data_IF_359541947492
#
_entry.id   IF_359541947492
#
_cell.length_a   1.000
_cell.length_b   1.000
_cell.length_c   1.000
_cell.angle_alpha   90.00
_cell.angle_beta   90.00
_cell.angle_gamma   90.00
#
_symmetry.space_group_name_H-M   'P 1'
#
loop_
_entity.id
_entity.type
_entity.pdbx_description
1 polymer ?
#
# COMPACT_ATOMS: atom_id res chain seq x y z
N UNK A 1 -6.56 -5.09 -25.89
CA UNK A 1 -8.00 -5.33 -24.49
C UNK A 1 -8.16 -6.62 -24.66
N UNK A 2 -8.10 -6.85 -23.53
CA UNK A 2 -8.32 -8.13 -23.14
C UNK A 2 -9.87 -8.58 -21.67
N UNK A 3 -10.64 -9.42 -22.29
CA UNK A 3 -12.07 -9.26 -21.32
C UNK A 3 -11.57 -10.55 -20.56
N UNK A 4 -11.83 -10.42 -19.16
CA UNK A 4 -11.71 -11.50 -18.22
C UNK A 4 -13.51 -12.10 -18.35
N UNK A 5 -13.44 -13.26 -17.56
CA UNK A 5 -14.74 -13.92 -17.21
C UNK A 5 -15.94 -13.32 -16.43
N UNK A 6 -15.38 -11.92 -15.94
CA UNK A 6 -16.49 -11.29 -15.53
C UNK A 6 -17.21 -9.51 -16.28
N UNK A 7 -16.90 -10.00 -17.87
CA UNK A 7 -16.48 -9.21 -18.65
C UNK A 7 -16.01 -7.25 -18.72
N UNK A 8 -15.49 -7.69 -17.57
CA UNK A 8 -14.40 -6.34 -17.44
C UNK A 8 -13.54 -6.56 -18.76
N UNK A 9 -12.80 -5.46 -19.41
CA UNK A 9 -12.10 -5.04 -20.16
C UNK A 9 -11.08 -4.13 -20.04
N UNK A 10 -9.47 -4.75 -20.08
CA UNK A 10 -8.47 -4.32 -20.06
C UNK A 10 -7.54 -4.27 -20.69
N UNK A 11 -6.37 -3.15 -20.91
CA UNK A 11 -5.18 -3.56 -21.76
C UNK A 11 -3.93 -4.16 -21.19
N UNK A 12 -4.14 -3.82 -19.94
CA UNK A 12 -2.84 -4.59 -18.86
C UNK A 12 -3.57 -4.52 -17.23
N UNK A 13 -2.97 -4.99 -16.60
CA UNK A 13 -3.19 -5.59 -15.29
C UNK A 13 -2.07 -5.82 -14.24
N UNK A 14 -1.55 -4.91 -13.53
CA UNK A 14 -0.39 -5.05 -12.28
C UNK A 14 -0.60 -6.30 -11.72
N UNK A 15 0.57 -6.97 -11.52
CA UNK A 15 0.83 -8.61 -10.30
C UNK A 15 0.05 -7.83 -9.14
N UNK A 16 -0.16 -6.25 -8.43
CA UNK A 16 -0.95 -6.07 -7.45
C UNK A 16 -2.77 -6.49 -7.83
N UNK A 17 -3.01 -6.05 -8.82
CA UNK A 17 -4.41 -6.09 -9.92
C UNK A 17 -5.01 -7.27 -9.64
N UNK A 18 -3.80 -8.50 -10.16
CA UNK A 18 -3.86 -9.75 -10.27
C UNK A 18 -4.13 -10.64 -9.15
N UNK A 19 -3.51 -10.02 -8.27
CA UNK A 19 -3.04 -11.09 -6.94
C UNK A 19 -4.56 -10.75 -6.11
N UNK A 20 -5.22 -9.18 -6.03
CA UNK A 20 -6.60 -9.08 -5.82
C UNK A 20 -7.52 -9.55 -6.24
N UNK A 21 -7.51 -10.06 -7.74
CA UNK A 21 -8.75 -10.88 -8.61
C UNK A 21 -8.67 -11.79 -7.80
N UNK A 22 -7.91 -12.89 -7.23
CA UNK A 22 -7.43 -14.37 -6.59
C UNK A 22 -8.15 -14.04 -5.38
N UNK A 23 -8.30 -12.81 -5.02
CA UNK A 23 -8.23 -12.74 -3.19
C UNK A 23 -7.04 -13.06 -2.43
N UNK A 24 -5.97 -13.03 -3.21
CA UNK A 24 -4.60 -13.40 -2.39
C UNK A 24 -4.09 -12.17 -1.77
N UNK A 25 -4.30 -10.97 -1.58
CA UNK A 25 -3.94 -9.92 -1.32
C UNK A 25 -4.30 -9.72 0.33
N UNK A 26 -3.72 -9.96 1.72
CA UNK A 26 -3.30 -9.22 2.85
C UNK A 26 -3.36 -7.97 2.48
N UNK A 27 -4.53 -7.17 3.33
CA UNK A 27 -4.60 -5.64 3.67
C UNK A 27 -3.63 -5.11 4.80
N UNK A 28 -3.08 -4.64 4.31
CA UNK A 28 -1.92 -4.15 6.08
C UNK A 28 -1.88 -2.79 6.35
N UNK A 29 -3.23 -2.29 6.87
CA UNK A 29 -3.02 -1.08 7.37
C UNK A 29 -2.22 -0.86 9.07
N UNK A 30 -1.24 0.36 8.44
CA UNK A 30 0.03 0.78 9.36
C UNK A 30 -0.56 1.94 10.36
N UNK A 31 -0.92 2.54 10.14
CA UNK A 31 -1.32 3.33 11.40
C UNK A 31 -2.68 4.35 10.73
N UNK A 32 -3.78 4.97 11.08
CA UNK A 32 -4.48 5.82 11.17
C UNK A 32 -4.57 7.24 10.83
N UNK A 33 -2.91 7.67 11.18
CA UNK A 33 -2.93 8.91 11.38
C UNK A 33 -2.51 9.39 10.04
N UNK A 34 -3.23 10.71 9.84
CA UNK A 34 -3.14 11.42 8.36
C UNK A 34 -3.33 12.80 8.61
N UNK A 35 -2.55 13.68 7.92
CA UNK A 35 -2.82 15.19 8.17
C UNK A 35 -3.48 15.69 7.12
N UNK A 36 -4.70 14.65 6.89
CA UNK A 36 -5.57 15.32 5.59
C UNK A 36 -7.44 14.70 6.39
N UNK A 37 -8.11 15.19 6.04
CA UNK A 37 -9.46 15.26 6.52
C UNK A 37 -10.24 15.31 5.39
N UNK A 38 -10.13 14.34 4.32
CA UNK A 38 -10.85 14.03 3.30
C UNK A 38 -12.44 13.61 3.09
N UNK A 39 -13.18 14.82 2.92
CA UNK A 39 -14.80 14.50 2.85
C UNK A 39 -15.10 12.79 2.88
N UNK A 40 -14.56 12.25 2.00
CA UNK A 40 -15.01 10.76 1.46
C UNK A 40 -13.58 10.01 2.43
N UNK A 41 -12.82 10.24 3.50
CA UNK A 41 -12.34 9.42 4.15
C UNK A 41 -13.02 7.80 4.69
N UNK A 42 -13.04 6.66 3.98
CA UNK A 42 -13.77 5.79 4.27
C UNK A 42 -12.71 5.16 5.57
N UNK A 43 -12.28 5.86 6.41
CA UNK A 43 -11.54 4.82 7.60
C UNK A 43 -12.76 4.98 8.54
N UNK A 44 -12.80 4.27 9.27
CA UNK A 44 -14.16 3.84 10.58
C UNK A 44 -13.46 4.54 11.73
N UNK A 45 -14.16 4.73 12.90
CA UNK A 45 -13.99 5.80 14.20
C UNK A 45 -12.45 4.72 15.12
N UNK A 46 -12.70 3.36 14.69
CA UNK A 46 -12.05 2.66 15.55
C UNK A 46 -10.23 2.54 14.89
N UNK A 47 -10.20 3.63 13.21
CA UNK A 47 -8.86 3.24 13.00
C UNK A 47 -8.44 4.42 12.40
N UNK A 48 -9.46 5.73 12.30
CA UNK A 48 -9.36 7.62 12.10
C UNK A 48 -8.70 7.83 13.10
N UNK A 49 -7.31 8.85 12.56
CA UNK A 49 -6.77 9.43 13.53
C UNK A 49 -5.98 8.61 15.09
N UNK A 50 -5.90 7.47 14.88
CA UNK A 50 -5.32 6.55 15.86
C UNK A 50 -3.75 5.37 15.70
N UNK A 51 -2.94 5.48 15.87
CA UNK A 51 -1.78 4.72 15.68
C UNK A 51 -2.09 2.99 16.36
N UNK A 52 -2.97 2.44 15.44
CA UNK A 52 -3.22 0.94 15.34
C UNK A 52 -2.93 0.51 13.93
N UNK A 53 -2.60 -0.75 14.01
CA UNK A 53 -2.29 -1.68 12.86
C UNK A 53 -2.89 -2.84 13.09
N UNK A 54 -4.00 -2.98 11.94
CA UNK A 54 -4.80 -3.99 11.28
C UNK A 54 -3.99 -4.69 10.03
N UNK A 55 -3.91 -6.55 10.41
CA UNK A 55 -3.70 -7.28 9.15
C UNK A 55 -5.07 -7.85 8.91
N UNK A 56 -5.95 -7.40 7.94
CA UNK A 56 -7.37 -7.62 7.63
C UNK A 56 -7.74 -6.76 8.48
N UNK A 57 -8.37 -7.99 9.21
CA UNK A 57 -9.23 -7.02 10.24
C UNK A 57 -8.90 -7.69 11.82
N UNK A 58 -7.98 -8.05 11.60
CA UNK A 58 -6.90 -8.75 13.17
C UNK A 58 -5.87 -7.25 13.61
N UNK A 59 -6.68 -7.10 14.37
CA UNK A 59 -5.73 -5.87 15.65
C UNK A 59 -4.38 -6.65 15.58
N UNK A 60 -2.90 -5.74 14.96
CA UNK A 60 -1.55 -6.44 15.16
C UNK A 60 -1.16 -5.97 16.21
N UNK A 61 -0.64 -6.63 17.27
CA UNK A 61 0.33 -6.38 18.74
C UNK A 61 1.73 -6.89 18.25
N UNK A 62 2.30 -7.65 17.63
CA UNK A 62 3.84 -8.19 16.98
C UNK A 62 3.52 -8.25 15.64
N UNK A 63 4.79 -8.88 15.22
CA UNK A 63 5.05 -8.60 13.94
C UNK A 63 4.28 -10.62 13.41
N UNK A 64 4.47 -11.26 14.56
CA UNK A 64 3.86 -12.28 14.19
C UNK A 64 2.20 -12.30 14.03
N UNK A 65 1.71 -11.73 14.55
CA UNK A 65 0.40 -11.33 13.65
C UNK A 65 -0.01 -10.89 12.20
N UNK A 66 1.17 -10.46 11.73
CA UNK A 66 0.83 -9.74 10.34
C UNK A 66 1.70 -11.36 9.95
N UNK A 67 2.52 -11.96 10.55
CA UNK A 67 2.43 -13.37 9.32
C UNK A 67 1.82 -14.76 9.33
N UNK A 68 0.87 -14.69 10.58
CA UNK A 68 0.60 -15.58 10.57
C UNK A 68 -1.21 -15.01 10.03
N UNK A 69 -1.66 -14.00 9.96
CA UNK A 69 -2.49 -13.53 9.48
C UNK A 69 -2.45 -13.85 7.79
N UNK A 70 -0.97 -13.34 7.37
CA UNK A 70 -1.19 -13.61 6.10
C UNK A 70 -0.72 -15.02 5.45
N UNK A 71 -0.31 -16.02 6.62
CA UNK A 71 0.27 -17.39 6.40
C UNK A 71 -1.76 -17.78 6.28
N UNK A 72 -2.38 -17.59 6.75
CA UNK A 72 -3.73 -17.69 7.20
C UNK A 72 -4.49 -17.79 5.93
N UNK A 73 -4.81 -16.72 5.38
CA UNK A 73 -4.78 -16.10 3.72
C UNK A 73 -4.52 -16.89 2.99
N UNK A 74 -3.47 -17.83 2.87
CA UNK A 74 -2.20 -17.74 1.55
C UNK A 74 -2.28 -16.95 1.01
N UNK A 75 -1.57 -15.71 1.69
CA UNK A 75 -1.17 -14.34 0.99
C UNK A 75 -0.08 -14.77 0.25
N UNK A 76 -0.48 -14.24 -1.63
CA UNK A 76 0.51 -13.81 -2.42
C UNK A 76 1.14 -12.41 -2.76
N UNK A 77 0.66 -11.68 -1.55
CA UNK A 77 0.98 -10.11 -1.58
C UNK A 77 0.17 -9.67 -0.51
N UNK A 78 0.99 -8.32 -0.79
CA UNK A 78 0.24 -7.38 0.76
C UNK A 78 0.27 -5.59 -0.34
N UNK A 79 -1.20 -5.41 0.39
CA UNK A 79 -1.69 -4.33 0.35
C UNK A 79 -1.47 -3.17 1.22
N UNK A 80 -0.24 -2.35 1.69
CA UNK A 80 0.14 -1.65 2.64
C UNK A 80 -1.01 -0.24 2.51
N UNK A 81 -1.62 0.09 3.51
CA UNK A 81 -2.53 1.20 3.40
C UNK A 81 -2.46 2.15 4.72
N UNK A 82 -3.39 3.27 4.93
CA UNK A 82 -3.41 3.42 6.59
C UNK A 82 -4.38 4.72 6.16
N UNK A 83 -3.96 5.66 7.26
CA UNK A 83 -4.65 7.08 7.16
C UNK A 83 -3.06 7.75 6.11
N UNK A 84 -2.18 8.09 6.43
CA UNK A 84 -1.20 8.07 5.80
C UNK A 84 0.26 7.40 6.41
N UNK A 85 0.41 6.49 5.26
CA UNK A 85 1.76 5.27 5.38
C UNK A 85 3.11 5.69 5.59
N UNK A 86 3.25 6.83 4.67
CA UNK A 86 4.25 7.78 4.45
C UNK A 86 4.88 8.29 5.74
N UNK A 87 4.11 8.94 6.56
CA UNK A 87 3.98 9.44 8.14
C UNK A 87 4.87 8.23 8.84
N UNK A 88 4.83 6.82 8.19
CA UNK A 88 5.25 5.56 9.17
C UNK A 88 6.28 5.55 8.52
N UNK A 89 7.20 5.74 7.56
CA UNK A 89 8.17 5.07 6.40
C UNK A 89 8.92 4.09 7.00
N UNK A 90 9.55 3.90 8.28
CA UNK A 90 10.57 3.40 9.04
C UNK A 90 9.23 1.94 9.54
N UNK A 91 8.55 2.08 9.63
CA UNK A 91 7.44 1.23 10.26
C UNK A 91 6.94 0.15 8.77
N UNK A 92 6.70 1.17 7.77
CA UNK A 92 6.11 0.60 6.51
C UNK A 92 7.31 -0.30 5.63
N UNK A 93 8.55 0.38 6.06
CA UNK A 93 9.71 -0.37 5.22
C UNK A 93 10.20 -1.76 6.05
N UNK A 94 9.97 -1.40 7.31
CA UNK A 94 9.86 -2.59 8.35
C UNK A 94 9.15 -3.69 7.89
N UNK A 95 7.78 -3.44 7.66
CA UNK A 95 6.91 -4.59 7.28
C UNK A 95 7.35 -5.42 5.83
N UNK A 96 7.09 -4.41 5.22
CA UNK A 96 8.03 -4.53 3.69
C UNK A 96 9.25 -6.35 3.78
N UNK A 97 9.84 -5.44 4.37
CA UNK A 97 11.03 -6.46 4.53
C UNK A 97 10.57 -7.55 5.68
N UNK A 98 10.03 -7.82 6.45
CA UNK A 98 9.25 -8.71 7.00
C UNK A 98 8.47 -9.38 6.05
N UNK A 99 7.44 -8.75 5.56
CA UNK A 99 6.63 -10.40 4.19
C UNK A 99 8.38 -10.59 3.22
N UNK A 100 8.80 -9.84 2.86
CA UNK A 100 9.50 -10.22 1.54
C UNK A 100 10.55 -11.82 2.23
N UNK A 101 10.80 -11.26 3.32
CA UNK A 101 12.13 -12.58 3.90
C UNK A 101 11.16 -13.74 4.45
N UNK A 102 9.93 -13.49 5.17
CA UNK A 102 9.42 -14.77 5.29
C UNK A 102 8.52 -15.50 4.13
N UNK A 103 7.99 -14.52 3.22
CA UNK A 103 7.46 -15.14 2.08
C UNK A 103 7.63 -15.21 0.60
N UNK A 104 9.40 -14.55 0.62
CA UNK A 104 10.18 -14.93 -0.30
C UNK A 104 9.77 -13.25 -1.60
N UNK A 105 10.75 -13.17 -2.46
CA UNK A 105 10.84 -11.86 -3.22
C UNK A 105 9.80 -11.82 -4.25
N UNK A 106 9.06 -12.86 -4.77
CA UNK A 106 8.13 -12.62 -5.31
C UNK A 106 6.69 -12.58 -4.74
N UNK A 107 7.08 -12.34 -3.50
CA UNK A 107 5.73 -11.74 -2.84
C UNK A 107 5.23 -10.64 -2.84
N UNK A 108 4.62 -10.11 -3.73
CA UNK A 108 3.85 -8.88 -4.04
C UNK A 108 3.33 -7.97 -3.27
N UNK A 109 4.30 -6.47 -2.69
CA UNK A 109 3.69 -5.71 -1.76
C UNK A 109 3.82 -4.25 -2.49
N UNK A 110 2.23 -3.89 -2.37
CA UNK A 110 2.25 -2.25 -2.84
C UNK A 110 1.94 -1.60 -2.18
N UNK A 111 2.05 -0.20 -1.90
CA UNK A 111 2.02 0.54 -1.36
C UNK A 111 0.50 1.69 -1.76
N UNK A 112 -0.54 2.32 -0.91
CA UNK A 112 -1.56 3.61 -0.91
C UNK A 112 -0.58 4.36 -0.31
N UNK A 113 -0.54 5.68 -1.16
CA UNK A 113 -0.18 7.09 -0.50
C UNK A 113 -1.00 8.40 -1.34
N UNK A 114 -0.95 8.76 -0.32
CA UNK A 114 -1.80 10.33 -1.05
C UNK A 114 -0.29 11.79 -0.52
N UNK A 115 0.31 10.99 0.03
CA UNK A 115 1.62 12.33 -0.51
C UNK A 115 2.73 11.56 -1.33
N UNK A 116 3.80 12.48 -2.32
CA UNK A 116 4.62 12.63 -3.36
C UNK A 116 5.57 12.33 -2.18
N UNK A 117 6.53 10.95 -2.36
CA UNK A 117 7.87 10.40 -1.41
C UNK A 117 8.82 11.46 -2.35
N UNK A 118 9.86 11.53 -1.23
CA UNK A 118 10.84 12.01 -2.04
C UNK A 118 12.21 11.27 -2.26
N UNK A 119 12.86 11.50 -3.40
CA UNK A 119 14.02 10.19 -3.63
C UNK A 119 14.50 9.45 -2.89
N UNK A 120 14.77 10.08 -1.27
CA UNK A 120 15.31 9.27 -0.53
C UNK A 120 14.52 7.94 0.43
N UNK A 121 13.10 8.33 0.17
CA UNK A 121 11.79 7.62 0.62
C UNK A 121 11.90 6.62 -0.55
N UNK A 122 11.51 7.10 -2.01
CA UNK A 122 12.01 5.66 -2.96
C UNK A 122 13.21 4.96 -2.39
N UNK A 123 13.98 5.67 -2.34
CA UNK A 123 15.53 4.61 -2.06
C UNK A 123 15.36 3.67 -0.93
N UNK A 124 14.41 3.88 -0.03
CA UNK A 124 14.47 3.67 1.22
C UNK A 124 13.37 2.50 0.99
N UNK A 125 11.90 2.54 0.31
CA UNK A 125 11.13 1.49 -0.07
C UNK A 125 11.70 0.86 -1.22
N UNK A 126 11.93 1.09 -2.05
CA UNK A 126 12.79 0.12 -3.01
C UNK A 126 13.62 -1.15 -2.59
N UNK A 127 14.82 -0.52 -1.61
CA UNK A 127 15.74 -1.22 -0.80
C UNK A 127 14.85 -1.90 0.36
N UNK A 128 13.73 -1.96 0.57
CA UNK A 128 13.28 -2.70 1.09
C UNK A 128 12.03 -3.77 0.22
N UNK A 129 12.23 -3.27 -0.50
CA UNK A 129 11.63 -4.87 -1.52
C UNK A 129 10.05 -4.45 -1.88
N UNK A 130 9.71 -2.72 -2.21
CA UNK A 130 8.02 -2.08 -2.48
C UNK A 130 8.04 -2.65 -4.40
N UNK A 131 7.02 -3.23 -4.82
CA UNK A 131 7.10 -3.48 -6.23
C UNK A 131 6.89 -2.36 -6.54
N UNK A 132 5.38 -1.75 -5.80
CA UNK A 132 4.57 -1.17 -6.24
C UNK A 132 3.84 0.35 -5.65
N UNK A 133 3.73 1.68 -6.42
CA UNK A 133 2.78 2.57 -5.44
C UNK A 133 1.98 3.28 -6.08
N UNK A 134 0.87 2.62 -5.40
CA UNK A 134 -0.17 3.42 -5.74
C UNK A 134 -0.51 5.10 -4.89
N UNK A 135 -0.78 6.30 -6.15
CA UNK A 135 -0.52 7.43 -5.38
C UNK A 135 -2.07 8.01 -5.42
N UNK A 136 -2.87 8.62 -4.51
CA UNK A 136 -3.83 9.34 -4.47
C UNK A 136 -3.55 10.78 -4.31
N UNK A 137 -3.22 11.64 -5.43
CA UNK A 137 -3.57 12.70 -5.23
C UNK A 137 -4.46 13.66 -4.71
N UNK A 138 -4.59 14.67 -3.43
CA UNK A 138 -5.21 15.39 -3.60
C UNK A 138 -6.22 15.71 -4.30
N UNK A 139 -6.62 16.21 -4.01
CA UNK A 139 -7.87 17.05 -5.43
C UNK A 139 -7.70 18.37 -6.20
N UNK A 140 -7.00 19.17 -4.96
CA UNK A 140 -6.59 20.66 -5.84
C UNK A 140 -5.06 20.92 -6.73
N UNK A 141 -4.53 19.53 -6.43
CA UNK A 141 -3.73 18.93 -7.74
C UNK A 141 -4.18 18.69 -8.55
N UNK A 142 -5.03 17.63 -8.85
CA UNK A 142 -5.66 17.07 -10.28
C UNK A 142 -5.11 17.38 -11.04
N UNK A 143 -5.66 18.91 -11.50
CA UNK A 143 -4.81 19.75 -12.85
C UNK A 143 -3.65 20.09 -12.75
N UNK A 144 -2.74 20.13 -11.59
CA UNK A 144 -1.90 20.32 -11.68
C UNK A 144 -0.58 19.24 -11.20
N UNK A 145 -0.59 18.24 -12.10
CA UNK A 145 0.40 17.20 -11.62
C UNK A 145 1.28 17.23 -12.77
N UNK A 146 1.57 17.88 -13.98
CA UNK A 146 2.75 18.14 -14.30
C UNK A 146 3.75 19.38 -13.82
N UNK A 147 4.98 18.87 -13.17
CA UNK A 147 5.93 19.68 -12.78
C UNK A 147 5.76 19.67 -11.34
N UNK A 148 5.02 18.89 -11.04
CA UNK A 148 4.65 18.60 -9.44
C UNK A 148 5.66 17.63 -8.71
N UNK A 149 5.30 17.61 -7.36
CA UNK A 149 6.11 16.49 -6.77
C UNK A 149 5.80 14.90 -7.02
N UNK A 150 4.19 14.81 -7.57
CA UNK A 150 3.94 13.58 -8.29
C UNK A 150 5.04 12.94 -9.10
N UNK A 151 4.94 14.15 -10.32
CA UNK A 151 5.60 13.64 -11.41
C UNK A 151 7.23 13.70 -11.15
N UNK A 152 7.89 14.20 -10.13
CA UNK A 152 9.09 13.93 -9.81
C UNK A 152 9.26 12.63 -9.47
N UNK A 153 8.52 11.70 -8.44
CA UNK A 153 8.41 10.79 -7.68
C UNK A 153 8.28 9.84 -8.72
N UNK A 154 7.31 10.10 -9.97
CA UNK A 154 7.47 8.91 -11.05
C UNK A 154 8.22 8.52 -12.06
N UNK A 155 9.18 9.79 -12.03
CA UNK A 155 10.39 10.15 -12.76
C UNK A 155 11.75 9.45 -11.72
N UNK A 156 11.56 9.29 -10.80
CA UNK A 156 12.87 8.81 -9.92
C UNK A 156 13.24 7.85 -10.09
N UNK A 157 14.24 7.37 -10.97
CA UNK A 157 15.01 6.20 -11.07
C UNK A 157 16.00 6.21 -9.92
#
# INVERSE_FOLDING_TARGET
MQADESGSYSNFLTDGCLCCREGAKMVLFVTGICHRDCFFCPLSDERKNKDVIFANERLVLTDADVLEEARSMDAKGTGITGGEPLLELEKVAHYIRLLKNEFGKEHHVHLYTSTAPRDEELKELAGAGLDEIRFHPPIEMWDKLSGSAYEKSLTAA
#
